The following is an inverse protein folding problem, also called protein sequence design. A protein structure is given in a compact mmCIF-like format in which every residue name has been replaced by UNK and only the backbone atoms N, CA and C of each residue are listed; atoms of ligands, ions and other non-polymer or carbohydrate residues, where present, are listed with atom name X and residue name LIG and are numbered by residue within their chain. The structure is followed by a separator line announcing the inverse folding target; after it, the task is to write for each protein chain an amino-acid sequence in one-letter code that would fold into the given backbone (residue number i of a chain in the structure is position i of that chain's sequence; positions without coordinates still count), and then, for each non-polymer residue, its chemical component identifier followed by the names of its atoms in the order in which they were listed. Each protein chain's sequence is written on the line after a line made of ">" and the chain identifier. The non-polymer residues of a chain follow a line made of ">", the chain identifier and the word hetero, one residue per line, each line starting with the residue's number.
data_IF_983211853707
#
_entry.id   IF_983211853707
#
_cell.length_a   1.000
_cell.length_b   1.000
_cell.length_c   1.000
_cell.angle_alpha   90.00
_cell.angle_beta   90.00
_cell.angle_gamma   90.00
#
_symmetry.space_group_name_H-M   'P 1'
#
loop_
_entity.id
_entity.type
_entity.pdbx_description
1 polymer ?
#
# COMPACT_ATOMS: atom_id res chain seq x y z
N UNK A 1 3.12 -35.94 -27.07
CA UNK A 1 2.55 -36.06 -26.03
C UNK A 1 1.64 -34.78 -25.28
N UNK A 2 0.74 -33.76 -25.72
CA UNK A 2 -0.02 -32.87 -24.84
C UNK A 2 -0.14 -32.92 -23.13
N UNK A 3 0.48 -32.93 -23.02
CA UNK A 3 0.32 -32.57 -21.35
C UNK A 3 -1.18 -32.17 -20.95
N UNK A 4 -2.27 -32.67 -20.33
CA UNK A 4 -3.79 -31.75 -20.24
C UNK A 4 -3.49 -30.65 -19.32
N UNK A 5 -3.91 -29.56 -20.01
CA UNK A 5 -3.97 -28.29 -19.39
C UNK A 5 -4.86 -28.16 -18.07
N UNK A 6 -4.57 -28.59 -16.72
CA UNK A 6 -4.68 -28.38 -16.22
C UNK A 6 -5.48 -27.17 -16.05
N UNK A 7 -7.44 -27.26 -15.49
CA UNK A 7 -8.21 -26.29 -16.00
C UNK A 7 -7.78 -25.57 -14.59
N UNK A 8 -6.92 -23.67 -14.82
CA UNK A 8 -6.86 -23.03 -13.83
C UNK A 8 -8.29 -22.62 -13.00
N UNK A 9 -8.53 -22.75 -11.65
CA UNK A 9 -9.59 -22.39 -11.07
C UNK A 9 -9.39 -21.19 -10.80
N UNK A 10 -10.71 -20.50 -11.00
CA UNK A 10 -10.71 -18.91 -10.83
C UNK A 10 -10.38 -18.61 -9.67
N UNK A 11 -9.65 -17.74 -9.32
CA UNK A 11 -9.38 -17.05 -7.82
C UNK A 11 -10.95 -16.61 -7.21
N UNK A 12 -12.11 -16.51 -8.42
CA UNK A 12 -13.59 -16.09 -7.08
C UNK A 12 -13.90 -16.51 -6.56
N UNK A 13 -14.20 -18.19 -7.39
CA UNK A 13 -14.52 -19.45 -6.61
C UNK A 13 -14.37 -19.40 -4.93
N UNK A 14 -13.09 -19.68 -4.68
CA UNK A 14 -12.60 -19.93 -3.23
C UNK A 14 -13.05 -18.84 -2.37
N UNK A 15 -12.35 -17.17 -2.85
CA UNK A 15 -13.12 -16.32 -2.29
C UNK A 15 -14.55 -16.27 -1.64
N UNK A 16 -14.93 -16.97 -2.88
CA UNK A 16 -16.65 -16.23 -3.19
C UNK A 16 -17.31 -17.73 -1.74
N UNK A 17 -16.97 -18.40 -1.62
CA UNK A 17 -17.15 -19.54 -0.78
C UNK A 17 -16.19 -19.13 0.69
N UNK A 18 -15.63 -18.74 0.47
CA UNK A 18 -14.79 -18.28 1.79
C UNK A 18 -15.72 -17.13 2.54
N UNK A 19 -16.35 -16.22 1.66
CA UNK A 19 -16.56 -14.99 2.17
C UNK A 19 -18.82 -15.45 2.55
N UNK A 20 -19.33 -15.80 1.75
CA UNK A 20 -20.59 -16.56 1.94
C UNK A 20 -20.01 -17.63 3.70
N UNK A 21 -19.18 -18.61 3.24
CA UNK A 21 -18.74 -19.15 4.57
C UNK A 21 -19.13 -18.24 5.73
N UNK A 22 -17.89 -17.59 5.92
CA UNK A 22 -17.60 -16.20 7.02
C UNK A 22 -19.27 -15.46 7.09
N UNK A 23 -19.86 -14.93 6.28
CA UNK A 23 -21.35 -14.49 6.37
C UNK A 23 -22.25 -15.07 7.19
N UNK A 24 -22.44 -16.69 6.56
CA UNK A 24 -23.57 -18.02 7.19
C UNK A 24 -22.62 -18.05 8.77
N UNK A 25 -21.73 -18.09 8.74
CA UNK A 25 -21.00 -17.99 10.38
C UNK A 25 -21.25 -17.43 11.55
N UNK A 26 -21.46 -15.94 11.06
CA UNK A 26 -21.51 -14.95 11.47
C UNK A 26 -22.84 -14.84 11.74
N UNK A 27 -24.08 -14.78 10.85
CA UNK A 27 -25.23 -14.99 11.32
C UNK A 27 -25.57 -16.41 12.12
N UNK A 28 -25.32 -17.14 12.06
CA UNK A 28 -25.79 -18.64 12.50
C UNK A 28 -25.08 -18.02 14.05
N UNK A 29 -24.29 -17.54 14.43
CA UNK A 29 -23.71 -16.81 15.97
C UNK A 29 -24.33 -16.26 16.27
N UNK A 30 -24.79 -14.80 15.81
CA UNK A 30 -25.83 -13.84 15.92
C UNK A 30 -26.84 -14.77 16.15
N UNK A 31 -27.69 -15.11 15.27
CA UNK A 31 -29.36 -16.11 16.00
C UNK A 31 -28.72 -16.64 16.53
N UNK A 32 -27.88 -17.71 17.05
CA UNK A 32 -27.48 -19.10 18.04
C UNK A 32 -27.68 -17.70 19.82
N UNK A 33 -27.24 -16.95 19.66
CA UNK A 33 -26.89 -15.57 20.90
C UNK A 33 -27.99 -14.99 21.09
N UNK A 34 -28.93 -14.70 20.14
CA UNK A 34 -30.24 -14.25 20.08
C UNK A 34 -31.14 -14.86 20.64
N UNK A 35 -31.27 -15.81 20.46
CA UNK A 35 -32.36 -16.79 20.80
C UNK A 35 -31.98 -17.70 21.71
N UNK A 36 -30.63 -17.59 22.46
CA UNK A 36 -30.10 -19.02 23.67
C UNK A 36 -30.23 -18.01 24.76
N UNK A 37 -31.22 -17.41 24.85
CA UNK A 37 -31.91 -16.71 25.99
C UNK A 37 -32.73 -15.55 26.21
N UNK A 38 -34.03 -16.08 26.91
CA UNK A 38 -34.63 -14.37 27.13
C UNK A 38 -33.84 -13.42 27.46
N UNK A 39 -34.11 -12.30 27.24
CA UNK A 39 -33.52 -11.12 28.11
C UNK A 39 -33.38 -10.95 29.80
N UNK A 40 -32.47 -11.20 30.74
CA UNK A 40 -33.07 -10.96 32.00
C UNK A 40 -34.36 -10.42 32.46
N UNK A 41 -35.80 -10.79 32.45
CA UNK A 41 -36.78 -10.60 33.06
C UNK A 41 -36.85 -10.67 34.19
N UNK A 42 -36.82 -10.07 35.43
CA UNK A 42 -37.14 -10.41 36.77
C UNK A 42 -38.77 -11.08 36.22
N UNK A 43 -38.70 -12.43 36.79
CA UNK A 43 -40.19 -13.06 37.01
C UNK A 43 -41.47 -11.93 37.69
N UNK A 44 -42.27 -11.99 37.26
CA UNK A 44 -43.45 -11.39 38.16
C UNK A 44 -43.60 -11.74 39.58
N UNK A 45 -43.68 -10.94 40.33
CA UNK A 45 -43.79 -11.01 41.68
C UNK A 45 -45.68 -10.72 42.40
N UNK A 46 -46.20 -11.67 43.21
CA UNK A 46 -47.30 -11.75 43.51
C UNK A 46 -47.70 -11.19 44.10
N UNK A 47 -48.26 -10.10 44.61
CA UNK A 47 -48.34 -9.26 45.89
C UNK A 47 -48.23 -9.87 46.76
N UNK A 48 -49.22 -10.87 47.13
CA UNK A 48 -49.12 -11.97 48.09
C UNK A 48 -47.76 -12.46 48.79
N UNK A 49 -46.52 -12.19 47.81
CA UNK A 49 -45.14 -12.65 48.26
C UNK A 49 -44.39 -11.86 48.76
N UNK A 50 -45.09 -10.50 48.19
CA UNK A 50 -44.38 -9.08 48.68
C UNK A 50 -44.86 -8.68 50.33
N UNK A 51 -46.82 -9.19 50.24
CA UNK A 51 -46.92 -8.99 51.53
C UNK A 51 -46.36 -9.86 52.71
N UNK A 52 -45.96 -11.29 52.40
CA UNK A 52 -45.43 -11.98 53.27
C UNK A 52 -43.87 -11.57 53.74
N UNK A 53 -43.29 -11.22 52.71
CA UNK A 53 -41.95 -10.93 53.16
C UNK A 53 -41.97 -9.43 53.74
N UNK A 54 -42.75 -8.25 54.06
CA UNK A 54 -43.15 -7.65 54.53
C UNK A 54 -43.26 -8.16 56.05
N UNK A 55 -43.99 -9.15 56.07
CA UNK A 55 -44.74 -9.54 57.70
C UNK A 55 -43.13 -9.95 58.54
N UNK A 56 -42.65 -10.35 57.13
CA UNK A 56 -41.14 -11.15 57.96
C UNK A 56 -41.32 -12.80 57.47
N UNK A 57 -42.53 -13.68 56.88
CA UNK A 57 -43.00 -14.58 56.82
C UNK A 57 -42.03 -15.08 55.42
N UNK A 58 -41.68 -16.28 55.54
CA UNK A 58 -41.02 -17.54 54.01
C UNK A 58 -42.18 -16.70 52.97
N UNK A 59 -42.06 -16.66 51.68
CA UNK A 59 -43.14 -15.95 50.44
C UNK A 59 -43.31 -17.84 50.17
N UNK A 60 -44.89 -17.36 50.50
CA UNK A 60 -45.43 -18.70 49.39
C UNK A 60 -44.88 -19.14 48.47
N UNK A 61 -45.33 -20.44 48.00
CA UNK A 61 -44.29 -20.84 46.63
C UNK A 61 -45.37 -20.13 45.30
N UNK A 62 -44.44 -19.81 44.67
CA UNK A 62 -45.35 -19.07 43.22
C UNK A 62 -46.06 -20.51 42.70
N UNK A 63 -47.17 -20.28 42.57
CA UNK A 63 -48.12 -20.69 41.44
C UNK A 63 -47.81 -21.33 40.85
N UNK A 64 -48.53 -22.53 39.91
CA UNK A 64 -48.44 -23.06 39.02
C UNK A 64 -47.53 -22.55 37.82
N UNK A 65 -48.65 -21.68 37.53
CA UNK A 65 -48.81 -20.90 36.01
C UNK A 65 -47.45 -19.61 36.06
N UNK A 66 -46.57 -19.48 37.21
CA UNK A 66 -45.82 -18.61 37.50
C UNK A 66 -44.56 -19.34 36.74
N UNK A 67 -44.42 -20.94 37.00
CA UNK A 67 -43.66 -21.88 36.40
C UNK A 67 -43.71 -22.58 35.33
N UNK A 68 -44.67 -22.07 34.35
CA UNK A 68 -45.33 -22.49 32.74
C UNK A 68 -43.97 -21.52 31.80
N UNK A 69 -43.53 -20.61 32.11
CA UNK A 69 -42.44 -20.27 31.30
C UNK A 69 -40.72 -20.85 31.60
N UNK A 70 -41.21 -22.34 31.69
CA UNK A 70 -39.77 -23.22 31.37
C UNK A 70 -39.59 -23.02 29.58
N UNK A 71 -38.39 -22.85 29.38
CA UNK A 71 -38.52 -22.92 28.00
C UNK A 71 -38.69 -24.60 27.31
N UNK A 72 -39.16 -24.90 26.63
CA UNK A 72 -39.13 -25.83 25.97
C UNK A 72 -38.12 -26.90 25.87
N UNK A 73 -37.05 -27.63 26.26
CA UNK A 73 -35.80 -28.08 26.07
C UNK A 73 -34.91 -28.32 27.58
N UNK A 74 -34.99 -29.38 27.86
CA UNK A 74 -34.35 -29.22 29.43
C UNK A 74 -32.75 -29.31 29.37
N UNK A 75 -32.37 -28.74 29.05
CA UNK A 75 -30.80 -27.99 29.32
C UNK A 75 -30.41 -26.45 30.11
N UNK A 76 -31.48 -25.98 30.36
CA UNK A 76 -31.23 -24.55 30.36
C UNK A 76 -32.52 -24.33 32.27
N UNK A 77 -31.64 -24.10 33.24
CA UNK A 77 -32.04 -23.70 34.49
C UNK A 77 -32.85 -23.21 35.02
N UNK A 78 -34.11 -23.70 35.57
CA UNK A 78 -34.78 -22.69 35.81
C UNK A 78 -34.81 -21.87 36.49
N UNK A 79 -35.91 -20.25 35.56
CA UNK A 79 -35.68 -18.90 36.18
C UNK A 79 -34.92 -19.35 37.88
N UNK A 80 -33.82 -18.33 38.02
CA UNK A 80 -33.20 -18.69 39.60
C UNK A 80 -33.79 -17.46 40.18
N UNK A 81 -35.18 -17.80 41.07
CA UNK A 81 -35.60 -16.40 41.62
C UNK A 81 -35.28 -16.18 42.53
N UNK A 82 -34.16 -14.82 42.86
CA UNK A 82 -33.71 -14.48 43.37
C UNK A 82 -34.12 -14.04 44.76
N UNK A 83 -34.04 -13.80 45.88
CA UNK A 83 -34.82 -13.12 47.05
C UNK A 83 -35.06 -12.02 46.94
N UNK A 84 -36.29 -11.72 47.29
CA UNK A 84 -36.43 -10.13 47.69
C UNK A 84 -35.12 -9.68 48.81
N UNK A 85 -35.26 -8.35 48.71
CA UNK A 85 -33.99 -7.66 49.61
C UNK A 85 -35.23 -6.71 50.94
N UNK A 86 -34.93 -7.35 51.55
CA UNK A 86 -35.34 -6.74 53.07
C UNK A 86 -34.62 -6.28 53.86
N UNK A 87 -35.26 -4.98 54.38
CA UNK A 87 -34.35 -4.00 55.37
C UNK A 87 -35.90 -3.04 56.02
N UNK A 88 -34.72 -3.05 57.72
CA UNK A 88 -35.63 -2.14 58.08
C UNK A 88 -34.70 -0.68 58.26
N UNK A 89 -35.77 0.26 58.22
CA UNK A 89 -35.10 1.99 57.72
C UNK A 89 -35.95 2.48 58.83
N UNK A 90 -35.24 3.52 59.80
CA UNK A 90 -35.52 5.16 60.95
C UNK A 90 -36.66 5.78 59.76
N UNK A 91 -36.10 6.11 58.52
CA UNK A 91 -36.89 7.12 57.75
C UNK A 91 -37.63 6.32 56.43
N UNK A 92 -38.78 7.12 55.73
CA UNK A 92 -39.13 6.92 54.50
C UNK A 92 -38.27 6.29 53.65
N UNK A 93 -38.69 5.18 52.71
CA UNK A 93 -37.74 5.31 51.60
C UNK A 93 -38.21 6.00 50.81
N UNK A 94 -37.07 6.66 49.92
CA UNK A 94 -37.13 6.78 48.34
C UNK A 94 -36.96 6.11 47.20
N UNK A 95 -37.78 6.80 46.14
CA UNK A 95 -37.86 6.22 44.98
C UNK A 95 -36.35 5.54 44.02
N UNK A 96 -36.06 4.20 44.13
CA UNK A 96 -35.31 4.22 42.38
C UNK A 96 -35.48 5.15 41.80
N UNK A 97 -33.86 5.23 40.82
CA UNK A 97 -33.95 5.76 39.58
C UNK A 97 -35.37 5.56 38.38
N UNK A 98 -36.07 4.71 38.44
CA UNK A 98 -36.88 4.62 38.11
C UNK A 98 -37.93 4.15 38.21
N UNK A 99 -39.15 4.02 39.55
CA UNK A 99 -39.95 4.20 40.25
C UNK A 99 -40.74 5.05 40.63
N UNK A 100 -42.24 4.94 40.62
CA UNK A 100 -42.82 6.20 40.07
C UNK A 100 -43.64 5.76 41.81
N UNK A 101 -44.24 6.85 42.55
CA UNK A 101 -45.55 6.33 43.55
C UNK A 101 -46.33 5.63 42.69
N UNK A 102 -46.92 4.26 43.48
CA UNK A 102 -48.19 4.07 42.80
C UNK A 102 -49.40 3.34 43.61
N UNK A 103 -50.25 4.31 43.35
CA UNK A 103 -51.56 4.35 44.67
C UNK A 103 -52.20 3.36 44.62
N UNK A 104 -52.42 2.40 43.30
CA UNK A 104 -53.16 1.45 43.19
C UNK A 104 -52.56 0.01 44.08
N UNK A 105 -51.24 -0.08 43.69
CA UNK A 105 -50.42 -1.22 44.26
C UNK A 105 -50.24 -0.27 46.08
N UNK A 106 -50.13 0.70 46.22
CA UNK A 106 -50.25 0.94 48.06
C UNK A 106 -51.74 0.25 48.54
N UNK A 107 -52.60 0.80 47.89
CA UNK A 107 -53.88 0.45 48.32
C UNK A 107 -54.22 -1.05 48.66
N UNK A 108 -53.48 -1.76 47.93
CA UNK A 108 -54.06 -3.08 47.87
C UNK A 108 -52.66 -4.03 48.57
N UNK A 109 -51.51 -3.77 48.94
CA UNK A 109 -51.02 -3.78 49.66
C UNK A 109 -51.04 -3.53 50.93
N UNK A 110 -51.70 -2.24 51.24
CA UNK A 110 -52.90 -1.96 52.75
C UNK A 110 -54.08 -2.74 52.98
N UNK A 111 -54.71 -3.37 51.96
CA UNK A 111 -55.75 -4.22 52.45
C UNK A 111 -55.23 -5.70 52.69
N UNK A 112 -53.97 -6.14 52.04
CA UNK A 112 -53.35 -7.72 52.24
C UNK A 112 -53.02 -7.66 53.38
N UNK A 113 -52.38 -6.25 54.14
CA UNK A 113 -52.00 -6.45 55.29
C UNK A 113 -52.83 -5.83 56.56
N UNK A 114 -53.87 -5.72 56.28
CA UNK A 114 -55.22 -4.87 56.99
C UNK A 114 -54.13 -3.73 58.05
N UNK A 115 -53.80 -2.60 57.28
CA UNK A 115 -53.19 -1.55 57.78
C UNK A 115 -54.07 -0.30 56.85
N UNK A 116 -54.20 0.94 57.37
CA UNK A 116 -54.44 2.06 56.72
C UNK A 116 -53.31 2.21 55.56
N UNK A 117 -53.58 2.80 54.10
CA UNK A 117 -53.36 3.29 52.97
C UNK A 117 -51.94 3.95 53.10
N UNK A 118 -52.06 4.75 54.47
CA UNK A 118 -51.16 5.88 54.72
C UNK A 118 -49.64 5.24 55.84
N UNK A 119 -49.91 3.66 55.83
CA UNK A 119 -48.87 3.05 56.92
C UNK A 119 -47.59 2.24 55.57
N UNK A 120 -48.06 2.49 54.05
CA UNK A 120 -47.84 1.60 53.02
C UNK A 120 -47.45 2.72 52.32
N UNK A 121 -45.71 2.40 52.12
CA UNK A 121 -45.69 3.27 50.84
C UNK A 121 -45.52 2.39 49.23
N UNK A 122 -45.53 2.20 48.06
CA UNK A 122 -45.20 1.85 46.73
C UNK A 122 -44.78 2.64 45.97
N UNK A 123 -43.67 2.08 45.62
CA UNK A 123 -42.87 2.65 44.11
C UNK A 123 -42.88 1.51 43.39
N UNK A 124 -42.91 1.43 41.94
CA UNK A 124 -42.97 0.48 41.12
C UNK A 124 -42.62 1.33 39.57
N UNK A 125 -41.51 0.53 38.86
CA UNK A 125 -41.44 0.75 37.53
C UNK A 125 -41.92 0.54 36.19
N UNK A 126 -42.93 -0.48 36.51
CA UNK A 126 -43.75 -0.76 35.54
C UNK A 126 -45.21 -1.05 36.12
N UNK A 127 -46.39 -0.55 35.50
CA UNK A 127 -47.86 -0.75 36.06
C UNK A 127 -48.06 -2.45 36.30
N UNK A 128 -48.44 -2.53 37.39
CA UNK A 128 -48.82 -3.86 37.35
C UNK A 128 -49.79 -4.59 36.86
N UNK A 129 -49.61 -6.39 36.46
CA UNK A 129 -50.62 -6.85 35.37
C UNK A 129 -50.96 -7.90 36.31
N UNK A 130 -52.27 -9.01 36.01
CA UNK A 130 -52.89 -10.16 36.09
C UNK A 130 -53.72 -9.19 36.98
N UNK A 131 -54.91 -8.41 36.27
CA UNK A 131 -55.40 -7.65 37.49
C UNK A 131 -55.24 -6.94 38.61
N UNK A 132 -53.81 -6.35 38.55
CA UNK A 132 -53.01 -5.71 39.51
C UNK A 132 -51.75 -6.78 40.31
N UNK A 133 -51.95 -7.90 40.32
CA UNK A 133 -52.23 -8.76 41.28
C UNK A 133 -50.35 -9.44 41.35
N UNK A 134 -49.90 -8.60 40.53
CA UNK A 134 -48.63 -9.03 40.05
C UNK A 134 -47.91 -7.93 39.68
N UNK A 135 -46.28 -8.11 40.35
CA UNK A 135 -45.46 -6.66 39.86
C UNK A 135 -44.43 -6.95 39.16
N UNK A 136 -43.81 -5.98 38.16
CA UNK A 136 -42.89 -6.05 37.18
C UNK A 136 -42.02 -5.14 37.22
N UNK A 137 -40.75 -5.53 37.07
CA UNK A 137 -39.71 -4.18 37.07
C UNK A 137 -39.47 -4.20 38.24
N UNK A 138 -38.11 -3.03 38.38
CA UNK A 138 -37.56 -2.64 39.80
C UNK A 138 -39.26 -2.55 40.58
N UNK A 139 -39.19 -2.50 41.89
CA UNK A 139 -40.10 -1.78 43.28
C UNK A 139 -39.49 -1.51 44.18
N UNK A 140 -39.77 -0.56 44.99
CA UNK A 140 -39.70 -1.12 46.61
C UNK A 140 -41.16 -0.38 47.14
N UNK A 141 -41.21 -1.19 47.76
CA UNK A 141 -42.96 -1.08 49.05
C UNK A 141 -42.49 -1.00 50.56
N UNK A 142 -42.94 -0.13 51.20
CA UNK A 142 -42.27 -0.33 52.54
C UNK A 142 -44.02 0.00 53.31
N UNK A 143 -43.94 -0.13 54.99
CA UNK A 143 -44.71 -0.77 55.70
C UNK A 143 -44.19 -0.10 57.19
N UNK A 144 -44.51 0.97 57.56
CA UNK A 144 -44.62 1.69 58.92
C UNK A 144 -44.66 0.72 59.88
N UNK A 145 -43.32 0.40 60.83
CA UNK A 145 -43.98 -0.51 62.25
C UNK A 145 -43.39 0.72 63.15
N UNK A 146 -44.34 0.67 63.74
CA UNK A 146 -43.93 1.40 65.41
C UNK A 146 -42.37 1.52 65.76
N UNK A 147 -41.68 0.67 65.11
CA UNK A 147 -39.99 0.37 65.41
C UNK A 147 -39.36 1.10 64.27
N UNK A 148 -40.25 1.32 63.38
CA UNK A 148 -39.60 2.11 61.51
C UNK A 148 -40.10 1.33 60.65
N UNK A 149 -39.93 1.90 59.49
CA UNK A 149 -40.44 1.63 58.06
C UNK A 149 -39.27 -0.20 58.01
N UNK A 150 -40.34 -1.10 57.04
CA UNK A 150 -39.85 -2.05 56.87
C UNK A 150 -40.33 -2.25 55.20
N UNK A 151 -38.96 -2.19 54.80
CA UNK A 151 -39.08 -2.40 53.44
C UNK A 151 -38.58 -3.36 52.23
N UNK A 152 -39.51 -3.71 51.38
CA UNK A 152 -39.16 -5.28 50.62
C UNK A 152 -38.73 -4.38 48.74
N UNK A 153 -37.89 -4.45 48.44
CA UNK A 153 -37.15 -4.38 47.43
C UNK A 153 -37.03 -5.29 46.35
N UNK A 154 -37.46 -4.91 45.01
CA UNK A 154 -36.78 -6.36 44.08
C UNK A 154 -35.25 -6.30 43.90
N UNK A 155 -34.57 -7.13 43.73
CA UNK A 155 -33.11 -7.15 43.28
C UNK A 155 -32.40 -5.85 42.66
N UNK A 156 -31.59 -5.24 42.75
CA UNK A 156 -30.86 -4.50 41.50
C UNK A 156 -30.37 -5.56 40.24
N UNK A 157 -31.04 -5.12 39.28
CA UNK A 157 -30.52 -6.01 37.82
C UNK A 157 -29.32 -5.28 37.84
N UNK A 158 -28.35 -6.41 37.73
CA UNK A 158 -26.54 -5.71 37.18
C UNK A 158 -26.53 -4.96 35.75
N UNK A 159 -26.23 -4.29 35.47
CA UNK A 159 -25.83 -2.98 34.24
C UNK A 159 -25.35 -4.23 33.16
N UNK A 160 -24.37 -5.11 33.38
CA UNK A 160 -23.77 -6.06 32.63
C UNK A 160 -24.13 -7.26 33.04
N UNK A 161 -25.15 -8.01 32.06
CA UNK A 161 -25.43 -10.08 32.66
C UNK A 161 -24.49 -10.43 31.26
N UNK A 162 -24.14 -11.86 32.24
CA UNK A 162 -23.47 -13.12 31.39
C UNK A 162 -24.27 -13.55 29.91
N UNK A 163 -25.31 -12.43 29.65
CA UNK A 163 -26.26 -12.68 28.59
C UNK A 163 -25.42 -11.82 27.53
N UNK A 164 -25.29 -10.25 28.08
CA UNK A 164 -24.98 -9.13 27.39
C UNK A 164 -23.34 -9.70 27.41
N UNK A 165 -22.33 -10.32 27.87
CA UNK A 165 -21.42 -10.76 28.00
C UNK A 165 -21.24 -12.09 26.69
N UNK A 166 -21.94 -12.88 26.61
CA UNK A 166 -22.11 -13.65 25.34
C UNK A 166 -22.24 -13.40 23.95
N UNK A 167 -23.50 -11.75 24.06
CA UNK A 167 -24.03 -11.40 23.27
C UNK A 167 -22.47 -10.21 21.93
N UNK A 168 -21.41 -9.63 23.55
CA UNK A 168 -20.20 -9.02 23.05
C UNK A 168 -19.24 -9.90 22.39
N UNK A 169 -18.94 -11.18 22.98
CA UNK A 169 -17.96 -12.06 22.87
C UNK A 169 -19.26 -12.78 21.36
N UNK A 170 -20.06 -12.92 21.23
CA UNK A 170 -19.91 -13.76 19.83
C UNK A 170 -20.05 -12.14 18.69
N UNK A 171 -20.36 -11.33 18.95
CA UNK A 171 -20.34 -10.22 17.96
C UNK A 171 -18.65 -10.19 17.27
N UNK A 172 -17.72 -10.22 18.71
CA UNK A 172 -16.18 -9.79 18.41
C UNK A 172 -15.73 -11.20 17.41
N UNK A 173 -16.27 -12.53 17.62
CA UNK A 173 -16.33 -13.78 17.32
C UNK A 173 -16.49 -13.76 15.75
N UNK A 174 -17.78 -12.97 15.49
CA UNK A 174 -18.50 -12.54 13.98
C UNK A 174 -17.03 -11.51 13.45
N UNK A 175 -16.99 -10.63 14.10
CA UNK A 175 -16.20 -9.56 13.28
C UNK A 175 -14.97 -10.24 12.74
N UNK A 176 -14.10 -11.28 13.74
CA UNK A 176 -12.99 -11.72 13.78
C UNK A 176 -12.35 -12.65 11.88
N UNK A 177 -13.84 -13.25 12.23
CA UNK A 177 -14.37 -14.65 11.59
C UNK A 177 -14.84 -13.50 10.07
N UNK A 178 -15.31 -12.48 9.50
CA UNK A 178 -15.18 -11.82 8.83
C UNK A 178 -13.92 -10.86 8.37
N UNK A 179 -12.97 -10.62 9.37
CA UNK A 179 -12.22 -9.84 9.10
C UNK A 179 -10.98 -10.93 8.33
N UNK A 180 -10.76 -12.13 8.73
CA UNK A 180 -10.03 -13.32 8.26
C UNK A 180 -9.86 -13.17 6.41
N UNK A 181 -11.23 -13.61 6.27
CA UNK A 181 -11.23 -13.58 4.66
C UNK A 181 -11.18 -12.89 3.62
N UNK A 182 -11.59 -11.17 4.90
CA UNK A 182 -11.50 -10.13 3.65
C UNK A 182 -9.93 -9.64 3.62
N UNK A 183 -9.21 -9.82 5.07
CA UNK A 183 -7.71 -9.82 4.86
C UNK A 183 -6.93 -10.43 3.58
N UNK A 184 -7.42 -12.14 3.67
CA UNK A 184 -6.60 -12.56 2.38
C UNK A 184 -7.25 -12.58 1.32
N UNK A 185 -8.28 -12.30 1.33
CA UNK A 185 -9.04 -11.49 -0.38
C UNK A 185 -8.21 -10.10 -0.75
N UNK A 186 -7.90 -9.50 0.12
CA UNK A 186 -7.28 -7.98 -0.01
C UNK A 186 -5.80 -8.87 -0.22
N UNK A 187 -5.16 -9.70 0.25
CA UNK A 187 -3.68 -10.21 0.49
C UNK A 187 -3.46 -10.64 -1.19
N UNK A 188 -4.34 -11.43 -1.71
CA UNK A 188 -5.14 -12.40 -2.75
C UNK A 188 -5.00 -11.46 -3.92
N UNK A 189 -5.57 -10.51 -4.01
CA UNK A 189 -5.63 -9.76 -5.17
C UNK A 189 -4.29 -8.57 -5.42
N UNK A 190 -4.34 -8.02 -4.30
CA UNK A 190 -3.43 -6.99 -4.73
C UNK A 190 -2.18 -7.39 -4.63
N UNK A 191 -1.19 -8.27 -4.11
CA UNK A 191 -0.27 -8.88 -4.41
C UNK A 191 0.31 -9.44 -5.72
N UNK A 192 -0.67 -9.57 -6.76
CA UNK A 192 -0.18 -10.11 -7.93
C UNK A 192 -0.14 -9.34 -8.91
N UNK A 193 -1.11 -8.13 -9.05
CA UNK A 193 -1.32 -6.54 -9.41
C UNK A 193 -0.02 -5.94 -9.18
N UNK A 194 0.22 -6.17 -7.97
CA UNK A 194 1.28 -5.05 -7.42
C UNK A 194 3.05 -6.19 -8.37
N UNK A 195 2.55 -6.88 -8.56
CA UNK A 195 4.01 -7.99 -9.40
C UNK A 195 3.78 -7.28 -10.59
N UNK A 196 2.41 -7.38 -11.29
CA UNK A 196 2.19 -7.22 -12.60
C UNK A 196 2.63 -6.03 -12.87
N UNK A 197 2.09 -4.88 -11.98
CA UNK A 197 2.79 -3.41 -12.04
C UNK A 197 4.23 -3.70 -12.56
N UNK A 198 4.81 -3.72 -11.33
CA UNK A 198 6.36 -3.45 -11.55
C UNK A 198 6.81 -4.47 -12.66
N UNK A 199 6.41 -5.68 -13.28
CA UNK A 199 6.89 -5.74 -14.21
C UNK A 199 6.44 -4.88 -15.99
N UNK A 200 5.46 -3.83 -15.40
CA UNK A 200 5.11 -3.24 -16.91
C UNK A 200 6.08 -2.11 -16.60
N UNK A 201 6.27 -1.42 -15.47
CA UNK A 201 7.18 -0.70 -15.14
C UNK A 201 8.96 -0.94 -15.80
N UNK A 202 9.27 -2.41 -15.41
CA UNK A 202 10.51 -2.97 -15.84
C UNK A 202 10.36 -3.02 -17.87
N UNK A 203 9.20 -2.73 -17.59
CA UNK A 203 8.82 -2.88 -19.70
C UNK A 203 9.77 -1.76 -20.31
N UNK A 204 9.49 -0.48 -19.77
CA UNK A 204 9.93 0.89 -20.33
C UNK A 204 11.25 0.89 -20.22
N UNK A 205 11.84 -0.06 -19.57
CA UNK A 205 12.76 0.09 -19.24
C UNK A 205 13.84 -0.69 -19.75
N UNK A 206 13.76 -1.45 -20.30
CA UNK A 206 14.24 -2.49 -20.94
C UNK A 206 14.59 -3.65 -20.02
N UNK A 207 14.10 -3.46 -19.37
CA UNK A 207 14.87 -4.58 -18.23
C UNK A 207 14.17 -5.89 -18.18
N UNK A 208 14.79 -7.11 -17.98
CA UNK A 208 13.81 -8.36 -18.63
C UNK A 208 12.70 -8.52 -17.48
N UNK A 209 11.95 -9.19 -18.02
CA UNK A 209 10.77 -9.69 -17.74
C UNK A 209 11.11 -11.06 -16.28
N UNK A 210 10.63 -10.03 -15.13
CA UNK A 210 10.39 -10.80 -13.88
C UNK A 210 9.65 -12.20 -13.76
N UNK A 211 10.09 -13.22 -13.32
CA UNK A 211 8.73 -14.35 -12.85
C UNK A 211 7.43 -13.90 -12.90
N UNK A 212 7.08 -13.83 -13.48
CA UNK A 212 5.05 -13.40 -13.73
C UNK A 212 4.40 -14.29 -12.56
N UNK A 213 3.20 -13.79 -11.61
CA UNK A 213 2.52 -14.91 -11.02
C UNK A 213 1.85 -16.12 -11.41
N UNK A 214 2.36 -17.24 -10.37
CA UNK A 214 1.20 -18.46 -11.21
C UNK A 214 0.00 -17.88 -10.27
N UNK A 215 -1.25 -17.76 -10.41
CA UNK A 215 -2.32 -17.23 -9.98
C UNK A 215 -3.75 -18.40 -10.69
N UNK A 216 -4.61 -18.34 -10.43
CA UNK A 216 -5.70 -17.99 -10.64
C UNK A 216 -5.78 -17.79 -12.26
N UNK A 217 -7.29 -18.13 -13.12
CA UNK A 217 -7.18 -18.27 -14.68
C UNK A 217 -7.19 -16.59 -14.77
N UNK A 218 -7.62 -15.73 -13.54
CA UNK A 218 -7.95 -14.49 -14.50
C UNK A 218 -6.58 -13.79 -13.93
N UNK A 219 -5.49 -13.87 -13.07
CA UNK A 219 -4.17 -13.31 -12.70
C UNK A 219 -3.04 -14.18 -14.59
N UNK A 220 -3.59 -15.72 -14.86
CA UNK A 220 -2.87 -15.67 -15.58
C UNK A 220 -3.29 -15.50 -16.73
N UNK A 221 -4.14 -14.96 -17.40
CA UNK A 221 -4.65 -13.92 -18.54
C UNK A 221 -4.12 -12.78 -18.65
N UNK A 222 -3.87 -12.09 -17.75
CA UNK A 222 -3.65 -11.03 -17.21
C UNK A 222 -1.91 -11.02 -17.38
N UNK A 223 -1.11 -12.04 -16.59
CA UNK A 223 0.37 -12.29 -16.85
C UNK A 223 0.52 -12.59 -18.15
N UNK A 224 -0.15 -13.50 -19.09
CA UNK A 224 0.06 -13.84 -20.52
C UNK A 224 -0.06 -12.75 -21.27
N UNK A 225 -1.17 -11.67 -20.79
CA UNK A 225 -1.01 -10.16 -21.99
C UNK A 225 0.25 -9.37 -21.56
N UNK A 226 0.61 -9.16 -20.15
CA UNK A 226 1.81 -8.69 -20.21
C UNK A 226 3.23 -9.03 -20.34
N UNK A 227 3.66 -10.35 -20.29
CA UNK A 227 4.28 -11.45 -21.28
C UNK A 227 4.33 -10.67 -22.57
N UNK A 228 2.83 -10.50 -23.52
CA UNK A 228 3.06 -10.77 -24.34
C UNK A 228 3.27 -9.35 -25.54
N UNK A 229 2.94 -8.54 -24.25
CA UNK A 229 3.33 -6.99 -24.38
C UNK A 229 5.13 -6.25 -24.40
N UNK A 230 5.75 -7.44 -23.66
CA UNK A 230 6.89 -7.76 -23.25
C UNK A 230 7.65 -7.83 -24.48
N UNK A 231 7.24 -9.20 -24.96
CA UNK A 231 7.81 -9.83 -25.68
C UNK A 231 7.66 -8.66 -27.15
N UNK A 232 6.82 -8.31 -27.19
CA UNK A 232 6.47 -7.51 -28.58
C UNK A 232 7.28 -6.46 -28.56
N UNK A 233 7.18 -5.30 -27.00
CA UNK A 233 8.39 -4.30 -27.02
C UNK A 233 9.76 -4.53 -27.22
N UNK A 234 10.19 -5.74 -26.97
CA UNK A 234 11.51 -6.22 -27.21
C UNK A 234 11.64 -6.57 -28.82
N UNK A 235 11.07 -6.97 -29.24
CA UNK A 235 10.94 -7.35 -30.29
C UNK A 235 10.64 -6.32 -31.88
N UNK A 236 10.12 -5.23 -31.16
CA UNK A 236 10.10 -3.79 -32.14
C UNK A 236 11.92 -3.32 -31.66
N UNK A 237 12.10 -3.20 -30.49
CA UNK A 237 13.57 -2.56 -30.23
C UNK A 237 14.93 -3.37 -31.50
N UNK A 238 14.87 -4.59 -30.93
CA UNK A 238 15.63 -5.43 -31.88
C UNK A 238 15.26 -5.24 -33.33
N UNK A 239 14.12 -5.22 -34.06
CA UNK A 239 13.99 -5.27 -35.09
C UNK A 239 14.05 -2.94 -35.95
N UNK A 240 13.85 -2.39 -34.75
CA UNK A 240 14.21 -1.08 -34.77
C UNK A 240 16.33 -1.25 -35.04
N UNK A 241 16.81 -1.83 -34.14
CA UNK A 241 18.33 -1.90 -34.20
C UNK A 241 18.97 -2.87 -35.45
N UNK A 242 18.49 -3.73 -36.00
CA UNK A 242 18.71 -4.57 -36.60
C UNK A 242 18.29 -3.90 -38.66
N UNK A 243 17.55 -2.78 -38.62
CA UNK A 243 17.07 -1.85 -39.63
C UNK A 243 18.33 -0.72 -39.20
N UNK A 244 18.63 -0.50 -38.44
CA UNK A 244 19.97 0.58 -38.73
C UNK A 244 20.86 0.23 -38.89
N UNK A 245 20.97 -1.48 -38.09
CA UNK A 245 22.65 -1.90 -38.48
C UNK A 245 22.75 -2.59 -39.87
N UNK A 246 21.22 -2.79 -41.32
CA UNK A 246 21.40 -2.37 -42.57
C UNK A 246 21.53 -1.60 -43.29
N UNK A 247 20.94 -0.40 -42.54
CA UNK A 247 20.96 0.59 -43.13
C UNK A 247 22.52 0.97 -42.58
N UNK A 248 22.95 1.07 -42.27
CA UNK A 248 24.80 1.40 -42.10
C UNK A 248 25.68 0.71 -42.31
N UNK A 249 25.35 -0.72 -42.75
CA UNK A 249 25.99 -1.52 -43.94
C UNK A 249 26.25 -1.13 -45.52
N UNK A 250 24.94 -0.86 -45.80
CA UNK A 250 24.53 -0.35 -47.25
C UNK A 250 24.99 1.07 -47.75
N UNK A 251 25.17 1.89 -46.59
CA UNK A 251 25.74 3.51 -46.32
C UNK A 251 27.26 3.20 -46.06
N UNK A 252 27.60 2.33 -45.58
CA UNK A 252 29.00 1.76 -45.61
C UNK A 252 30.16 1.87 -46.97
N UNK A 253 29.16 1.25 -47.85
CA UNK A 253 29.70 0.56 -49.01
C UNK A 253 29.58 2.62 -49.95
N UNK A 254 29.05 2.84 -50.32
CA UNK A 254 28.81 4.43 -51.09
C UNK A 254 29.72 5.22 -50.57
N UNK A 255 30.04 5.15 -49.29
CA UNK A 255 30.67 5.91 -48.51
C UNK A 255 32.13 5.69 -48.88
N UNK A 256 32.70 4.36 -49.18
CA UNK A 256 33.95 3.57 -49.44
C UNK A 256 34.34 3.86 -51.05
N UNK A 257 33.07 3.97 -51.65
CA UNK A 257 33.53 4.24 -53.29
C UNK A 257 33.64 6.14 -53.34
N UNK A 258 32.57 6.63 -52.41
CA UNK A 258 33.19 8.29 -52.84
C UNK A 258 34.85 8.46 -52.26
N UNK A 259 35.37 7.80 -51.04
CA UNK A 259 36.73 7.90 -50.42
C UNK A 259 37.48 7.31 -51.44
N UNK A 260 37.23 6.95 -52.50
CA UNK A 260 38.18 6.34 -53.47
C UNK A 260 38.20 7.35 -54.57
N UNK A 261 36.91 7.60 -55.13
CA UNK A 261 36.78 8.91 -55.98
C UNK A 261 37.54 10.24 -55.72
N UNK A 262 37.64 10.42 -54.01
CA UNK A 262 38.21 11.30 -53.41
C UNK A 262 39.06 11.76 -53.47
N UNK A 263 40.11 10.58 -53.69
CA UNK A 263 41.81 10.25 -53.53
C UNK A 263 42.44 10.87 -54.97
N UNK A 264 41.09 11.06 -55.78
CA UNK A 264 41.72 11.62 -57.01
C UNK A 264 41.69 13.33 -57.05
N UNK A 265 41.23 13.52 -56.31
CA UNK A 265 40.88 15.26 -55.89
C UNK A 265 41.96 15.71 -55.67
N UNK A 266 43.30 17.25 -55.79
CA UNK A 266 44.34 17.99 -55.60
C UNK A 266 44.10 18.32 -53.96
N UNK A 267 45.51 17.65 -53.49
CA UNK A 267 45.57 17.49 -52.35
C UNK A 267 44.61 18.08 -51.17
N UNK A 268 44.15 19.95 -51.13
CA UNK A 268 43.53 20.22 -50.18
C UNK A 268 42.09 20.05 -50.52
N UNK A 269 41.59 20.08 -51.43
CA UNK A 269 40.37 19.34 -51.36
C UNK A 269 39.96 17.87 -50.62
N UNK A 270 41.00 16.60 -51.75
CA UNK A 270 41.30 15.61 -51.20
C UNK A 270 41.08 15.34 -49.67
N UNK A 271 41.71 15.99 -49.27
CA UNK A 271 42.18 16.00 -47.13
C UNK A 271 41.01 16.27 -46.66
N UNK A 272 39.85 17.53 -47.06
CA UNK A 272 38.67 18.20 -46.84
C UNK A 272 37.85 17.13 -46.61
N UNK A 273 37.72 16.77 -48.32
CA UNK A 273 36.31 15.40 -48.41
C UNK A 273 36.46 14.10 -47.80
N UNK A 274 37.80 13.79 -47.25
CA UNK A 274 38.49 12.41 -47.00
C UNK A 274 37.67 13.27 -44.99
N UNK A 275 38.28 13.75 -44.42
CA UNK A 275 37.76 14.08 -43.27
C UNK A 275 36.13 13.97 -42.78
N UNK A 276 35.57 14.99 -44.07
CA UNK A 276 34.33 14.69 -44.13
C UNK A 276 33.60 13.49 -44.06
N UNK A 277 34.35 12.09 -45.14
CA UNK A 277 33.85 11.11 -45.46
C UNK A 277 34.04 10.21 -43.74
N UNK A 278 34.95 10.75 -43.08
CA UNK A 278 35.87 10.32 -41.69
C UNK A 278 34.89 10.26 -40.64
N UNK A 279 34.05 11.48 -40.57
CA UNK A 279 32.95 12.29 -39.98
C UNK A 279 31.43 11.79 -40.11
N UNK A 280 31.18 10.78 -41.49
CA UNK A 280 30.35 10.68 -41.71
C UNK A 280 30.48 9.18 -41.60
N UNK A 281 31.15 8.36 -41.18
CA UNK A 281 31.53 6.90 -40.80
C UNK A 281 31.45 7.12 -39.50
N UNK A 282 32.14 7.94 -38.72
CA UNK A 282 32.14 7.92 -36.87
C UNK A 282 30.53 8.21 -36.57
N UNK A 283 29.91 9.11 -37.30
CA UNK A 283 27.99 9.79 -37.23
C UNK A 283 27.68 8.04 -37.38
N UNK A 284 27.45 6.93 -38.55
CA UNK A 284 27.25 5.82 -38.30
C UNK A 284 27.19 5.10 -37.56
N UNK A 285 28.99 4.72 -37.08
CA UNK A 285 29.11 4.10 -35.73
C UNK A 285 28.49 4.25 -34.53
N UNK A 286 28.73 5.78 -33.86
CA UNK A 286 27.59 6.29 -33.09
C UNK A 286 26.47 5.65 -32.98
N UNK A 287 25.42 6.16 -33.91
CA UNK A 287 24.23 6.27 -34.24
C UNK A 287 23.71 4.21 -33.78
N UNK A 288 24.74 3.43 -34.62
CA UNK A 288 24.84 1.58 -34.11
C UNK A 288 25.39 1.62 -33.29
N UNK A 289 26.14 2.19 -32.21
CA UNK A 289 26.18 2.03 -30.84
C UNK A 289 25.39 2.59 -29.78
N UNK A 290 24.35 3.38 -30.45
CA UNK A 290 23.59 4.08 -29.88
C UNK A 290 22.10 2.82 -29.58
N UNK A 291 21.78 2.40 -31.11
CA UNK A 291 20.63 1.45 -31.46
C UNK A 291 21.11 -0.03 -30.97
N UNK A 292 22.43 -0.44 -30.67
CA UNK A 292 22.74 -2.03 -29.81
C UNK A 292 22.76 -1.77 -28.24
N UNK A 293 22.92 -0.49 -27.94
CA UNK A 293 22.60 -0.24 -26.61
C UNK A 293 21.42 -0.26 -25.72
N UNK A 294 20.26 -0.40 -26.50
CA UNK A 294 18.89 -0.65 -25.94
C UNK A 294 18.40 -2.04 -25.60
N UNK A 295 19.54 -2.97 -26.64
CA UNK A 295 18.75 -3.96 -26.94
C UNK A 295 19.56 -5.19 -26.15
N UNK A 296 20.36 -4.84 -25.26
CA UNK A 296 21.67 -5.46 -24.87
C UNK A 296 21.23 -6.24 -23.51
N UNK A 297 21.04 -7.85 -22.87
CA UNK A 297 21.31 -8.22 -21.76
C UNK A 297 22.55 -8.15 -21.14
N UNK A 298 22.91 -7.41 -19.73
CA UNK A 298 23.58 -7.22 -19.63
C UNK A 298 24.01 -7.17 -18.04
N UNK A 299 25.00 -8.06 -17.64
CA UNK A 299 25.27 -8.53 -15.96
C UNK A 299 25.30 -7.31 -15.47
N UNK A 300 24.52 -6.73 -14.46
CA UNK A 300 24.78 -5.83 -13.39
C UNK A 300 25.82 -6.76 -12.06
N UNK A 301 26.38 -5.72 -12.40
CA UNK A 301 27.70 -5.51 -11.21
C UNK A 301 27.82 -4.55 -10.40
N UNK A 302 28.63 -4.84 -9.31
CA UNK A 302 29.37 -3.81 -8.32
C UNK A 302 30.22 -3.26 -8.90
N UNK A 303 29.93 -1.80 -9.08
CA UNK A 303 31.08 -0.74 -9.99
C UNK A 303 31.11 -0.02 -8.95
N UNK A 304 32.59 0.28 -8.43
CA UNK A 304 33.20 1.49 -7.98
C UNK A 304 33.48 2.60 -8.71
N UNK A 305 32.65 3.77 -8.83
CA UNK A 305 32.97 4.67 -9.61
C UNK A 305 33.61 5.52 -9.45
N UNK A 306 34.25 5.07 -8.21
CA UNK A 306 35.86 6.36 -7.88
C UNK A 306 36.21 6.10 -9.10
N UNK A 307 36.79 4.66 -8.84
CA UNK A 307 38.43 4.33 -9.91
C UNK A 307 37.81 4.07 -11.44
N UNK A 308 36.39 3.72 -11.46
CA UNK A 308 36.36 4.23 -13.20
C UNK A 308 36.48 5.78 -13.67
N UNK A 309 36.13 6.53 -13.34
CA UNK A 309 36.08 8.34 -13.64
C UNK A 309 37.67 8.89 -13.11
N UNK A 310 38.31 7.60 -12.04
CA UNK A 310 40.20 8.24 -11.92
C UNK A 310 40.58 7.53 -13.35
N UNK A 311 40.41 6.32 -13.68
CA UNK A 311 40.55 5.42 -15.32
C UNK A 311 40.61 6.24 -16.37
N UNK A 312 39.11 6.69 -16.22
CA UNK A 312 38.89 7.60 -17.52
C UNK A 312 39.56 9.22 -17.75
N UNK A 313 39.77 9.10 -16.45
CA UNK A 313 40.29 10.74 -16.58
C UNK A 313 41.99 10.58 -17.00
N UNK A 314 42.83 9.38 -16.16
CA UNK A 314 44.19 9.07 -16.87
C UNK A 314 43.91 8.85 -18.26
N UNK A 315 43.16 7.97 -18.77
CA UNK A 315 43.11 7.48 -20.06
C UNK A 315 42.90 8.76 -21.03
N UNK A 316 42.60 9.61 -20.83
CA UNK A 316 42.00 11.45 -21.47
C UNK A 316 43.45 12.03 -21.34
N UNK A 317 44.02 12.14 -20.36
CA UNK A 317 45.55 12.96 -19.48
C UNK A 317 46.57 12.21 -20.42
N UNK A 318 46.57 11.27 -21.08
CA UNK A 318 47.57 10.41 -21.79
C UNK A 318 47.50 10.87 -23.23
N UNK A 319 46.19 11.21 -23.83
CA UNK A 319 46.29 11.51 -24.75
C UNK A 319 46.34 13.67 -24.54
N UNK A 320 46.66 13.90 -23.34
CA UNK A 320 47.20 15.27 -23.82
C UNK A 320 46.00 16.56 -23.48
N UNK A 321 44.51 15.49 -22.73
CA UNK A 321 43.53 16.42 -22.70
C UNK A 321 43.09 16.99 -21.45
N UNK A 322 42.89 18.40 -21.05
CA UNK A 322 43.15 19.10 -19.35
C UNK A 322 41.65 18.76 -18.63
N UNK A 323 42.11 17.22 -18.12
CA UNK A 323 40.91 16.67 -16.83
C UNK A 323 41.51 16.64 -15.52
N UNK A 324 40.62 17.08 -15.02
CA UNK A 324 40.85 17.25 -13.28
C UNK A 324 40.36 16.82 -12.49
N UNK A 325 40.29 15.66 -11.38
CA UNK A 325 39.68 14.63 -10.90
C UNK A 325 39.86 15.09 -9.17
N UNK A 326 38.41 15.65 -8.53
CA UNK A 326 38.28 15.73 -7.43
C UNK A 326 38.32 14.84 -6.57
N UNK A 327 39.29 15.02 -5.28
CA UNK A 327 39.01 13.68 -4.59
C UNK A 327 37.58 13.45 -3.62
N UNK A 328 36.77 11.97 -3.49
CA UNK A 328 35.34 12.09 -3.51
C UNK A 328 35.57 10.88 -2.67
N UNK A 329 34.34 10.78 -2.10
CA UNK A 329 33.81 9.42 -1.12
C UNK A 329 34.05 8.21 -2.06
N UNK A 330 34.60 7.59 -1.81
CA UNK A 330 34.20 5.96 -2.63
C UNK A 330 32.39 5.43 -2.64
N UNK A 331 32.11 5.27 -3.42
CA UNK A 331 30.73 4.80 -3.98
C UNK A 331 30.94 4.05 -5.28
N UNK A 332 29.88 3.09 -4.79
CA UNK A 332 29.40 1.97 -5.65
C UNK A 332 28.03 1.88 -6.10
N UNK A 333 28.33 1.68 -7.22
CA UNK A 333 27.00 1.14 -7.80
C UNK A 333 26.53 -0.34 -8.46
N UNK A 334 25.45 -0.29 -8.71
CA UNK A 334 25.05 -2.03 -9.20
C UNK A 334 24.70 -1.24 -10.68
N UNK A 335 25.66 -1.84 -11.52
CA UNK A 335 25.31 -1.18 -12.88
C UNK A 335 25.97 -2.24 -14.13
N UNK A 336 25.84 -1.37 -14.55
CA UNK A 336 26.82 -2.56 -16.43
C UNK A 336 28.01 -1.35 -16.62
N UNK A 337 29.25 -1.54 -16.43
CA UNK A 337 30.50 -0.61 -16.21
C UNK A 337 30.39 -0.35 -17.32
N UNK A 338 30.60 -1.40 -18.57
CA UNK A 338 30.64 -0.67 -19.95
C UNK A 338 29.56 0.54 -20.61
N UNK A 339 28.41 0.68 -20.22
CA UNK A 339 28.15 1.62 -20.14
C UNK A 339 28.07 3.09 -18.95
N UNK A 340 28.33 2.37 -17.67
CA UNK A 340 28.87 3.79 -16.73
C UNK A 340 30.00 4.41 -17.36
N UNK A 341 31.06 3.46 -18.22
CA UNK A 341 32.15 3.96 -18.75
C UNK A 341 32.19 5.17 -20.04
N UNK A 342 30.97 4.90 -20.55
CA UNK A 342 30.66 5.20 -21.40
C UNK A 342 29.70 6.63 -21.43
N UNK A 343 28.87 6.69 -20.44
CA UNK A 343 28.16 7.83 -19.95
C UNK A 343 29.34 8.72 -19.59
N UNK A 344 30.34 8.76 -19.06
CA UNK A 344 30.91 9.38 -18.06
C UNK A 344 31.94 9.87 -19.14
N UNK A 345 33.08 8.90 -20.22
CA UNK A 345 33.59 9.30 -21.54
C UNK A 345 32.61 10.13 -22.59
N UNK A 346 31.68 9.57 -22.58
CA UNK A 346 30.54 11.86 -23.49
C UNK A 346 30.36 12.99 -22.76
N UNK A 347 30.25 12.71 -21.19
CA UNK A 347 30.10 13.72 -20.83
C UNK A 347 31.51 14.53 -20.77
N UNK A 348 32.70 13.60 -20.24
CA UNK A 348 33.94 14.46 -20.46
C UNK A 348 34.72 14.74 -22.00
N UNK A 349 34.29 14.18 -22.81
CA UNK A 349 34.46 14.33 -24.21
C UNK A 349 33.80 15.56 -24.39
N UNK A 350 32.36 15.72 -24.14
CA UNK A 350 31.61 17.30 -24.61
C UNK A 350 32.48 18.27 -23.78
N UNK A 351 32.74 18.15 -22.28
CA UNK A 351 33.54 19.46 -21.85
C UNK A 351 34.69 19.44 -22.41
N UNK A 352 35.72 18.85 -22.79
CA UNK A 352 36.41 19.01 -23.49
C UNK A 352 36.36 19.53 -24.93
N UNK A 353 35.35 19.26 -25.54
CA UNK A 353 34.92 19.90 -26.80
C UNK A 353 34.41 21.04 -27.43
N UNK A 354 33.49 21.28 -25.90
CA UNK A 354 32.98 22.82 -25.76
C UNK A 354 33.99 23.85 -24.86
N UNK A 355 34.49 23.41 -23.98
CA UNK A 355 35.47 24.61 -22.64
C UNK A 355 36.98 24.15 -22.44
N UNK A 356 37.26 23.05 -23.42
CA UNK A 356 38.59 22.93 -23.80
C UNK A 356 39.34 21.82 -22.34
N UNK A 357 38.64 21.72 -21.16
CA UNK A 357 38.84 21.20 -19.60
C UNK A 357 37.75 20.68 -19.62
N UNK A 358 37.56 19.90 -18.66
CA UNK A 358 36.98 18.72 -17.84
C UNK A 358 37.08 18.85 -16.28
N UNK A 359 36.56 19.27 -15.62
CA UNK A 359 36.53 19.42 -13.81
C UNK A 359 35.37 18.13 -13.25
N UNK A 360 35.98 17.26 -12.74
CA UNK A 360 34.93 16.22 -11.92
C UNK A 360 34.90 16.42 -10.82
N UNK A 361 34.05 15.89 -10.10
CA UNK A 361 33.93 15.70 -8.93
C UNK A 361 32.29 15.13 -8.73
N UNK A 362 32.13 14.65 -7.48
CA UNK A 362 31.27 13.48 -6.75
C UNK A 362 31.35 14.09 -5.86
N UNK A 363 29.40 13.62 -4.94
CA UNK A 363 29.19 13.70 -3.30
C UNK A 363 27.99 12.31 -3.15
N UNK A 364 28.05 11.63 -1.67
CA UNK A 364 27.44 10.56 -1.42
C UNK A 364 26.15 11.67 -0.87
N UNK A 365 24.87 11.80 -1.00
CA UNK A 365 23.85 12.15 -0.51
C UNK A 365 22.52 11.23 -0.03
N UNK A 366 21.94 10.93 0.59
CA UNK A 366 20.47 10.43 0.68
C UNK A 366 20.50 9.08 -0.31
N UNK A 367 21.36 8.11 0.16
CA UNK A 367 21.49 6.77 -0.76
C UNK A 367 21.99 7.12 -2.13
N UNK A 368 22.62 8.55 -2.85
CA UNK A 368 22.45 8.41 -4.07
C UNK A 368 24.32 9.02 -4.01
N UNK A 369 24.40 8.56 -5.15
CA UNK A 369 25.93 9.58 -5.67
C UNK A 369 25.64 10.27 -6.90
N UNK A 370 26.02 11.83 -6.39
CA UNK A 370 25.96 12.83 -7.34
C UNK A 370 27.04 12.99 -8.14
N UNK A 371 27.50 12.76 -9.53
CA UNK A 371 28.59 13.20 -10.29
C UNK A 371 28.43 14.38 -11.29
N UNK A 372 29.31 15.54 -10.89
CA UNK A 372 29.44 16.45 -11.81
C UNK A 372 30.38 16.51 -12.66
N UNK A 373 30.28 17.14 -13.64
CA UNK A 373 31.47 17.42 -14.70
C UNK A 373 30.95 18.81 -15.19
N UNK A 374 32.06 19.54 -15.30
CA UNK A 374 32.03 21.37 -15.07
C UNK A 374 33.26 21.31 -16.35
N UNK A 375 32.59 22.04 -17.44
CA UNK A 375 33.46 22.75 -18.31
C UNK A 375 33.93 24.45 -18.25
N UNK A 376 34.70 24.95 -18.98
CA UNK A 376 34.56 26.64 -18.93
C UNK A 376 34.50 27.08 -20.20
N UNK A 377 33.46 25.92 -20.71
CA UNK A 377 32.87 27.00 -22.57
C UNK A 377 31.77 27.93 -21.81
N UNK A 378 31.27 28.44 -23.31
CA UNK A 378 30.09 29.74 -23.28
C UNK A 378 29.04 29.22 -22.86
N UNK A 379 28.95 28.43 -22.21
CA UNK A 379 27.16 27.60 -21.22
C UNK A 379 26.38 27.17 -22.29
N UNK A 380 25.28 27.06 -21.61
CA UNK A 380 23.94 26.78 -22.47
C UNK A 380 22.86 27.54 -22.44
N UNK A 381 21.89 27.53 -23.76
CA UNK A 381 20.77 28.25 -23.54
C UNK A 381 19.98 27.84 -22.57
N UNK A 382 19.50 28.09 -21.00
CA UNK A 382 18.59 27.25 -20.06
C UNK A 382 17.05 26.67 -20.44
N UNK A 383 17.00 27.05 -22.22
CA UNK A 383 15.71 27.23 -22.39
C UNK A 383 15.80 25.91 -23.59
N UNK A 384 17.18 25.29 -23.54
CA UNK A 384 17.22 24.65 -24.46
C UNK A 384 18.24 23.07 -23.52
N UNK A 385 18.57 23.54 -22.21
CA UNK A 385 19.14 22.20 -21.42
C UNK A 385 18.31 20.78 -21.94
N UNK A 386 16.78 20.65 -21.84
CA UNK A 386 16.09 19.83 -21.69
C UNK A 386 16.13 19.31 -23.08
N UNK A 387 15.89 19.80 -23.95
CA UNK A 387 16.37 19.45 -25.28
C UNK A 387 17.55 19.21 -26.17
N UNK A 388 18.20 19.40 -25.55
CA UNK A 388 19.88 18.91 -25.92
C UNK A 388 20.55 17.55 -25.45
N UNK A 389 19.14 16.73 -24.47
CA UNK A 389 19.21 15.10 -24.10
C UNK A 389 18.26 14.56 -25.61
N UNK A 390 17.70 15.28 -26.53
CA UNK A 390 17.27 14.66 -27.54
C UNK A 390 18.13 14.16 -28.26
N UNK A 391 17.96 12.82 -29.19
CA UNK A 391 19.23 12.34 -29.95
C UNK A 391 19.13 13.42 -31.55
N UNK A 392 20.12 13.98 -31.56
CA UNK A 392 20.55 15.11 -32.58
C UNK A 392 20.56 16.04 -32.67
N UNK A 393 20.02 16.53 -31.92
CA UNK A 393 19.55 17.82 -31.07
C UNK A 393 21.06 18.39 -30.70
N UNK A 394 21.17 19.44 -31.74
CA UNK A 394 22.62 20.47 -31.58
C UNK A 394 22.00 21.82 -30.93
N UNK A 395 22.79 22.38 -30.03
CA UNK A 395 22.09 24.09 -29.21
C UNK A 395 22.92 24.91 -30.31
N UNK A 396 23.40 25.49 -31.39
CA UNK A 396 23.58 26.23 -32.47
C UNK A 396 24.16 25.76 -33.49
N UNK A 397 23.27 25.10 -35.05
CA UNK A 397 24.31 24.77 -35.80
C UNK A 397 24.89 25.44 -36.84
N UNK A 398 25.15 26.70 -36.25
CA UNK A 398 25.65 27.93 -37.15
C UNK A 398 27.28 28.47 -36.27
N UNK A 399 27.50 27.57 -35.61
CA UNK A 399 28.82 27.98 -34.68
C UNK A 399 29.79 26.25 -34.92
N UNK A 400 28.90 25.50 -35.26
CA UNK A 400 29.61 24.07 -34.79
C UNK A 400 29.87 23.40 -35.99
N UNK A 401 30.17 23.89 -36.88
CA UNK A 401 30.52 23.11 -38.16
C UNK A 401 31.84 22.88 -38.17
N UNK A 402 32.90 23.37 -37.18
CA UNK A 402 34.07 22.60 -37.05
C UNK A 402 34.05 21.63 -36.37
N UNK A 403 33.56 21.52 -34.82
CA UNK A 403 33.60 20.67 -34.07
C UNK A 403 33.82 19.33 -34.04
N UNK A 404 32.72 18.69 -35.33
CA UNK A 404 32.36 17.69 -35.77
C UNK A 404 31.75 16.55 -34.75
N UNK A 405 30.52 16.38 -34.52
CA UNK A 405 29.59 15.53 -33.52
C UNK A 405 27.83 15.48 -33.91
N UNK A 406 27.80 14.07 -33.87
CA UNK A 406 26.13 13.42 -34.00
C UNK A 406 25.06 14.19 -33.07
N UNK A 407 25.32 14.75 -31.72
CA UNK A 407 24.32 15.04 -31.40
C UNK A 407 24.00 13.82 -30.19
N UNK A 408 24.68 12.75 -30.25
CA UNK A 408 24.32 11.60 -29.89
C UNK A 408 24.47 11.62 -28.19
N UNK A 409 25.28 12.35 -28.19
CA UNK A 409 26.49 11.56 -26.69
C UNK A 409 25.48 12.44 -25.52
N UNK A 410 24.54 13.34 -25.13
CA UNK A 410 23.74 13.90 -24.22
C UNK A 410 22.61 12.48 -24.02
N UNK A 411 22.26 12.06 -25.44
CA UNK A 411 20.99 10.91 -25.70
C UNK A 411 21.26 9.58 -24.84
N UNK A 412 22.73 9.69 -25.44
CA UNK A 412 23.24 8.17 -24.72
C UNK A 412 23.16 8.44 -22.90
N UNK A 413 24.03 9.51 -22.68
CA UNK A 413 23.94 10.24 -21.28
C UNK A 413 22.43 9.95 -20.61
N UNK A 414 21.78 10.51 -21.11
CA UNK A 414 20.57 10.37 -20.43
C UNK A 414 19.59 8.76 -20.32
N UNK A 415 19.97 7.87 -21.26
CA UNK A 415 19.77 6.86 -21.53
C UNK A 415 20.39 5.81 -20.52
N UNK A 416 21.68 5.95 -20.69
CA UNK A 416 22.21 4.98 -19.62
C UNK A 416 22.50 5.69 -18.27
N UNK A 417 21.93 6.68 -17.46
CA UNK A 417 21.81 7.24 -16.18
C UNK A 417 20.05 6.60 -15.85
N UNK A 418 19.14 7.05 -16.43
CA UNK A 418 18.05 6.16 -16.57
C UNK A 418 18.04 4.36 -16.35
N UNK A 419 18.41 3.93 -17.21
CA UNK A 419 18.59 2.92 -16.84
C UNK A 419 19.16 2.46 -15.64
N UNK A 420 20.06 2.92 -15.30
CA UNK A 420 20.46 2.64 -13.93
C UNK A 420 19.53 3.06 -12.79
N UNK A 421 18.25 3.82 -12.54
CA UNK A 421 17.91 4.24 -11.66
C UNK A 421 17.90 5.53 -11.35
N UNK A 422 18.62 5.64 -12.47
CA UNK A 422 19.36 7.67 -11.83
C UNK A 422 18.61 8.75 -12.92
N UNK A 423 19.13 9.86 -13.01
CA UNK A 423 19.17 10.89 -13.89
C UNK A 423 19.50 11.98 -14.26
N UNK A 424 19.69 12.67 -15.33
CA UNK A 424 20.92 13.02 -15.67
C UNK A 424 20.41 14.62 -16.24
N UNK A 425 21.28 15.83 -15.17
CA UNK A 425 20.47 17.09 -16.06
C UNK A 425 22.11 17.31 -16.19
N UNK A 426 21.60 19.18 -17.20
CA UNK A 426 22.19 19.83 -17.34
C UNK A 426 22.18 21.47 -17.35
N UNK A 427 23.01 22.04 -16.51
CA UNK A 427 22.74 23.78 -16.15
C UNK A 427 24.34 24.37 -16.56
N UNK A 428 24.20 25.70 -16.58
CA UNK A 428 25.08 26.40 -16.27
C UNK A 428 25.87 26.36 -14.77
N UNK A 429 27.34 26.69 -15.06
CA UNK A 429 27.66 27.41 -13.80
C UNK A 429 27.19 28.30 -13.13
N UNK A 430 27.27 28.65 -11.98
CA UNK A 430 26.75 29.83 -11.32
C UNK A 430 27.38 30.71 -11.51
N UNK A 431 29.42 30.85 -11.37
CA UNK A 431 30.33 31.80 -10.48
C UNK A 431 30.77 32.00 -11.91
N UNK A 432 30.57 31.32 -12.92
CA UNK A 432 31.83 31.11 -14.11
C UNK A 432 30.87 30.59 -15.45
N UNK A 433 31.63 31.44 -16.29
CA UNK A 433 31.27 30.81 -17.77
C UNK A 433 31.64 29.27 -17.85
N UNK A 434 30.19 28.66 -18.76
CA UNK A 434 30.54 27.01 -18.99
C UNK A 434 29.11 26.35 -18.09
N UNK A 435 29.26 24.75 -18.52
CA UNK A 435 27.98 24.29 -18.30
C UNK A 435 28.50 23.08 -17.14
N UNK A 436 27.46 22.55 -16.27
CA UNK A 436 27.68 21.31 -15.73
C UNK A 436 26.91 20.51 -15.87
N UNK A 437 27.15 19.01 -16.28
CA UNK A 437 26.59 18.14 -16.34
C UNK A 437 26.66 17.25 -15.24
N UNK A 438 25.45 17.22 -14.31
CA UNK A 438 24.80 16.24 -13.03
C UNK A 438 24.24 14.93 -13.27
N UNK A 439 24.96 13.99 -13.07
CA UNK A 439 24.23 12.65 -13.01
C UNK A 439 24.37 12.26 -11.59
N UNK A 440 23.22 11.80 -11.23
CA UNK A 440 22.68 11.28 -10.32
C UNK A 440 22.63 9.69 -10.36
N UNK A 441 23.07 8.18 -9.45
CA UNK A 441 22.70 7.01 -9.07
C UNK A 441 22.36 6.54 -8.14
N UNK A 442 21.68 5.90 -7.95
CA UNK A 442 21.03 5.18 -6.77
C UNK A 442 22.77 4.36 -5.71
N UNK A 443 23.11 4.22 -4.93
CA UNK A 443 24.52 3.54 -4.43
C UNK A 443 24.04 2.15 -4.48
N UNK A 444 24.70 0.82 -4.26
CA UNK A 444 24.17 -0.23 -4.12
C UNK A 444 24.13 -0.62 -2.62
N UNK A 445 22.91 -1.07 -2.60
CA UNK A 445 22.40 -1.52 -0.79
C UNK A 445 23.40 -2.66 -0.07
#
# INVERSE_FOLDING_TARGET
>A
MTRPVRRAHSIAQPIFALVIASVVAATAILFFVTFSGPPPRVPPRPLEAITAALRGLPPPPLPPEFLRFRPPGGRFRAWRIEPLETLTAAAAPTPRWREKPDALTQARIAVLLHVAPGDVLAFTELSPRGGGRELFGSFTIAWHLPQGWRVVRSPALPLFTRWHLNTLIAMLVAIVALSIPAWMLSRAISRPLARLAAAADRAGTGAPLPPLPEGGREVRELAHAVSTMHARLASHAESRTAMLAAIAHDLGTPLSRLAFWVEQLPDGARDRAVADIDEMRAMIAEVLRFARHDVGRREETLVELSSLLDSLAEDMAVGGAAVTVAAGPRAVVSGDPSGLRRLFANLIGNALRYGDSAALAWRIEDGRVTVTVADRGPGIDPAQAERLFEPFVRGDPSRNRSTGGTGLGLAIVRSIAARHGGTAVLANREEAAGAVATVTLPLAR
#
